data_IF_259112687515
#
_entry.id   IF_259112687515
#
_cell.length_a   1.000
_cell.length_b   1.000
_cell.length_c   1.000
_cell.angle_alpha   90.00
_cell.angle_beta   90.00
_cell.angle_gamma   90.00
#
_symmetry.space_group_name_H-M   'P 1'
#
loop_
_entity.id
_entity.type
_entity.pdbx_description
1 polymer ?
#
# COMPACT_ATOMS: atom_id res chain seq x y z
N UNK A 1 -5.17 -1.69 12.59
CA UNK A 1 -5.77 -0.64 11.50
C UNK A 1 -4.62 0.22 10.83
N UNK A 2 -4.19 1.09 11.10
CA UNK A 2 -2.88 1.68 10.89
C UNK A 2 -1.69 1.62 11.18
N UNK A 3 -1.56 1.62 12.28
CA UNK A 3 -0.38 1.25 13.31
C UNK A 3 0.54 0.36 13.51
N UNK A 4 -0.17 -0.64 12.47
CA UNK A 4 1.19 -1.41 12.31
C UNK A 4 1.44 -1.09 10.54
N UNK A 5 0.63 -1.03 9.71
CA UNK A 5 1.65 -0.08 8.53
C UNK A 5 1.53 0.79 8.67
N UNK A 6 1.58 1.89 9.65
CA UNK A 6 2.48 3.09 10.06
C UNK A 6 3.84 2.59 10.99
N UNK A 7 4.14 1.46 11.35
CA UNK A 7 5.47 1.21 12.01
C UNK A 7 5.97 0.26 11.32
N UNK A 8 5.62 -0.20 10.14
CA UNK A 8 6.42 -1.09 9.00
C UNK A 8 6.66 0.11 8.16
N UNK A 9 5.90 1.48 7.85
CA UNK A 9 6.23 2.71 6.67
C UNK A 9 6.90 3.78 7.53
N UNK A 10 7.65 3.24 9.20
CA UNK A 10 8.41 4.12 9.61
C UNK A 10 9.26 4.98 9.33
N UNK A 11 10.02 4.14 7.64
CA UNK A 11 11.09 4.98 7.16
C UNK A 11 10.68 5.85 6.33
N UNK A 12 9.65 6.21 5.65
CA UNK A 12 8.64 6.42 4.16
C UNK A 12 7.36 6.92 4.43
N UNK A 13 7.04 7.69 5.87
CA UNK A 13 6.27 8.42 5.90
C UNK A 13 5.44 9.48 5.20
N UNK A 14 6.39 9.96 5.14
CA UNK A 14 6.24 11.49 3.77
C UNK A 14 6.47 11.07 2.33
N UNK A 15 7.02 10.02 2.11
CA UNK A 15 6.93 9.80 0.44
C UNK A 15 6.96 8.20 0.81
N UNK A 16 6.15 7.21 0.67
CA UNK A 16 5.67 6.14 0.52
C UNK A 16 5.68 5.42 -0.77
N UNK A 17 5.68 6.63 -1.30
CA UNK A 17 6.24 6.00 -3.13
C UNK A 17 7.64 5.74 -3.97
N UNK A 18 8.18 6.49 -2.37
CA UNK A 18 9.59 6.19 -2.74
C UNK A 18 10.28 4.82 -1.91
N UNK A 19 9.52 4.01 -0.75
CA UNK A 19 9.62 2.83 -0.24
C UNK A 19 10.09 1.50 -1.66
N UNK A 20 11.02 1.01 -1.86
CA UNK A 20 11.12 0.18 -2.67
C UNK A 20 10.33 -1.16 -2.43
N UNK A 21 10.06 -1.33 -1.01
CA UNK A 21 9.12 -2.83 -1.20
C UNK A 21 7.39 -2.33 -1.02
N UNK A 22 7.13 -1.15 -1.09
CA UNK A 22 5.74 -0.90 -1.38
C UNK A 22 5.91 -0.64 -3.18
N UNK A 23 6.58 -0.38 -4.23
CA UNK A 23 6.64 -0.28 -5.41
C UNK A 23 6.44 -1.70 -6.09
N UNK A 24 7.52 -2.66 -5.42
CA UNK A 24 7.64 -3.78 -5.48
C UNK A 24 6.25 -4.40 -5.33
N UNK A 25 5.81 -4.57 -3.68
CA UNK A 25 3.94 -4.90 -4.02
C UNK A 25 3.19 -4.50 -4.69
N UNK A 26 3.29 -2.98 -5.51
CA UNK A 26 2.19 -2.22 -6.43
C UNK A 26 2.39 -3.15 -7.69
N UNK A 27 4.07 -3.48 -8.12
CA UNK A 27 3.82 -4.60 -8.95
C UNK A 27 3.66 -5.61 -9.23
N UNK A 28 3.76 -6.46 -8.31
CA UNK A 28 2.92 -7.61 -8.11
C UNK A 28 2.02 -7.52 -8.42
N UNK A 29 0.89 -6.76 -7.32
CA UNK A 29 -0.76 -6.04 -7.61
C UNK A 29 -1.32 -5.46 -9.02
N UNK A 30 -0.21 -5.37 -9.55
CA UNK A 30 -1.02 -4.19 -10.55
C UNK A 30 -0.15 -4.48 -11.86
N UNK A 31 1.00 -5.18 -11.76
CA UNK A 31 1.90 -5.47 -13.41
C UNK A 31 2.30 -3.84 -13.57
N UNK A 32 2.38 -3.07 -13.03
CA UNK A 32 3.20 -1.63 -13.46
C UNK A 32 4.19 -1.65 -12.87
N UNK A 33 5.44 -1.47 -13.83
CA UNK A 33 7.05 -1.40 -13.23
C UNK A 33 6.80 -0.71 -11.92
N UNK A 34 7.62 -0.74 -11.39
CA UNK A 34 7.92 -0.21 -10.33
C UNK A 34 8.55 1.59 -10.15
N UNK A 35 9.12 1.65 -11.41
CA UNK A 35 9.57 2.65 -11.44
C UNK A 35 8.87 4.03 -12.05
N UNK A 36 7.38 3.14 -12.93
CA UNK A 36 6.60 4.36 -13.67
C UNK A 36 5.80 4.79 -12.32
N UNK A 37 5.74 4.25 -11.08
CA UNK A 37 4.83 4.51 -9.98
C UNK A 37 5.57 5.76 -9.49
N UNK A 38 5.22 6.94 -10.25
CA UNK A 38 5.16 8.54 -9.58
C UNK A 38 3.88 8.47 -8.23
N UNK A 39 4.10 9.96 -7.62
CA UNK A 39 3.42 10.21 -6.25
C UNK A 39 2.35 9.98 -6.74
N UNK A 40 1.51 10.92 -8.47
CA UNK A 40 0.02 10.52 -8.39
C UNK A 40 -0.48 9.24 -8.45
N UNK A 41 0.07 8.47 -9.34
CA UNK A 41 0.21 6.81 -9.50
C UNK A 41 -0.40 6.31 -8.47
N UNK A 42 0.64 6.17 -7.69
CA UNK A 42 0.85 5.56 -6.32
C UNK A 42 0.12 5.89 -5.50
N UNK A 43 -0.74 7.32 -5.59
CA UNK A 43 -1.98 7.60 -4.84
C UNK A 43 -3.13 7.19 -5.60
N UNK A 44 -3.18 7.44 -6.84
CA UNK A 44 -4.02 6.73 -7.21
C UNK A 44 -4.91 5.55 -7.41
N UNK A 45 -3.65 4.78 -7.34
CA UNK A 45 -3.56 3.07 -7.03
C UNK A 45 -4.09 2.86 -5.90
N UNK A 46 -3.28 3.37 -5.04
CA UNK A 46 -4.39 3.13 -3.35
C UNK A 46 -5.57 3.25 -3.10
N UNK A 47 -5.61 4.75 -3.20
CA UNK A 47 -7.08 5.41 -3.46
C UNK A 47 -8.02 4.48 -4.58
N UNK A 48 -8.04 4.06 -5.73
CA UNK A 48 -8.72 3.33 -6.01
C UNK A 48 -8.79 1.51 -5.27
N UNK A 49 -7.67 0.99 -4.82
CA UNK A 49 -7.70 -0.71 -4.17
C UNK A 49 -8.22 0.00 -2.22
N UNK A 50 -8.26 1.31 -2.53
CA UNK A 50 -8.78 1.30 -0.78
C UNK A 50 -9.59 0.98 -0.43
N UNK A 51 -10.66 1.04 -0.91
CA UNK A 51 -12.15 -0.06 -0.68
C UNK A 51 -11.90 -1.61 -0.35
N UNK A 52 -10.64 -2.04 -1.62
CA UNK A 52 -10.62 -3.36 -1.46
C UNK A 52 -9.53 -4.03 -0.17
N UNK A 53 -9.05 -3.23 0.24
CA UNK A 53 -7.66 -2.92 1.44
C UNK A 53 -8.47 -3.19 2.64
N UNK A 54 -9.53 -1.79 2.33
CA UNK A 54 -10.10 -1.84 3.13
C UNK A 54 -11.32 -3.26 3.97
N UNK A 55 -11.60 -3.46 3.17
CA UNK A 55 -12.30 -5.08 2.85
C UNK A 55 -11.38 -6.03 3.20
N UNK A 56 -11.04 -6.15 2.61
CA UNK A 56 -9.31 -7.48 3.41
C UNK A 56 -8.77 -7.37 4.46
N UNK A 57 -8.35 -5.86 5.14
CA UNK A 57 -8.24 -5.63 6.67
C UNK A 57 -9.28 -5.79 7.45
N UNK A 58 -10.50 -5.29 7.01
CA UNK A 58 -11.64 -5.70 8.38
C UNK A 58 -12.03 -7.05 8.21
N UNK A 59 -11.57 -7.80 7.13
CA UNK A 59 -11.63 -9.17 6.98
C UNK A 59 -10.62 -9.91 7.92
N UNK A 60 -9.29 -9.41 7.44
CA UNK A 60 -8.10 -9.89 8.12
C UNK A 60 -8.39 -9.21 10.02
N UNK A 61 -8.77 -8.21 10.41
CA UNK A 61 -9.01 -8.20 12.32
C UNK A 61 -10.54 -9.00 12.40
N UNK A 62 -11.03 -9.39 11.56
CA UNK A 62 -12.25 -10.18 12.11
C UNK A 62 -11.51 -11.91 12.32
N UNK A 63 -10.90 -12.06 11.23
CA UNK A 63 -9.79 -13.41 11.44
C UNK A 63 -9.08 -13.75 12.62
N UNK A 64 -8.45 -12.33 13.09
CA UNK A 64 -7.15 -12.54 13.80
C UNK A 64 -7.68 -12.54 15.22
N UNK A 65 -8.90 -13.48 15.60
CA UNK A 65 -9.21 -13.36 17.09
C UNK A 65 -9.13 -14.60 17.37
#
# INVERSE_FOLDING_TARGET
>A
MLRTAWRLARGYRLCPWRSPYLRWRIETYSGIHADQIDFGTFWKFVWRRRRELARYLQWAERRGD
#
